data_IF_677619770126
#
_entry.id   IF_677619770126
#
_cell.length_a   1.000
_cell.length_b   1.000
_cell.length_c   1.000
_cell.angle_alpha   90.00
_cell.angle_beta   90.00
_cell.angle_gamma   90.00
#
_symmetry.space_group_name_H-M   'P 1'
#
loop_
_entity.id
_entity.type
_entity.pdbx_description
1 polymer ?
#
# COMPACT_ATOMS: atom_id res chain seq x y z
N UNK A 1 -6.50 -17.60 -1.17
CA UNK A 1 -5.27 -16.03 -0.78
C UNK A 1 -5.90 -14.97 -1.77
N UNK A 2 -5.95 -13.80 -1.62
CA UNK A 2 -5.92 -13.18 -2.57
C UNK A 2 -4.57 -12.82 -2.84
N UNK A 3 -4.16 -12.81 -4.04
CA UNK A 3 -3.07 -12.12 -4.22
C UNK A 3 -2.62 -10.76 -4.33
N UNK A 4 -2.10 -10.13 -3.01
CA UNK A 4 -2.05 -8.76 -3.30
C UNK A 4 -1.46 -7.97 -4.25
N UNK A 5 -1.24 -8.65 -5.41
CA UNK A 5 -0.38 -8.36 -6.39
C UNK A 5 -1.62 -8.11 -7.73
N UNK A 6 -2.63 -8.27 -7.35
CA UNK A 6 -3.84 -8.44 -8.09
C UNK A 6 -4.83 -7.46 -7.45
N UNK A 7 -4.87 -6.92 -6.41
CA UNK A 7 -5.21 -5.84 -5.73
C UNK A 7 -4.54 -4.50 -5.74
N UNK A 8 -3.34 -4.02 -6.14
CA UNK A 8 -2.68 -2.77 -5.84
C UNK A 8 -2.15 -3.04 -7.10
N UNK A 9 -1.95 -1.95 -8.31
CA UNK A 9 -1.54 -1.55 -9.46
C UNK A 9 -0.18 -2.02 -9.76
N UNK A 10 0.65 -2.71 -10.63
CA UNK A 10 1.50 -2.15 -10.48
C UNK A 10 2.19 -0.92 -10.83
N UNK A 11 1.89 -0.18 -11.40
CA UNK A 11 2.42 1.04 -11.89
C UNK A 11 2.28 1.88 -10.20
N UNK A 12 1.20 1.74 -9.34
CA UNK A 12 1.76 2.23 -8.01
C UNK A 12 2.82 1.57 -7.22
N UNK A 13 2.59 -0.07 -7.36
CA UNK A 13 3.82 -0.61 -6.69
C UNK A 13 5.32 0.39 -7.34
N UNK A 14 5.48 0.37 -8.19
CA UNK A 14 6.52 0.90 -9.34
C UNK A 14 6.87 2.16 -8.46
N UNK A 15 6.12 3.01 -8.45
CA UNK A 15 6.07 4.80 -7.80
C UNK A 15 5.85 4.39 -6.51
N UNK A 16 5.66 3.62 -5.88
CA UNK A 16 5.96 4.06 -4.20
C UNK A 16 7.74 3.54 -3.95
N UNK A 17 8.17 2.65 -4.63
CA UNK A 17 9.44 2.47 -4.75
C UNK A 17 10.35 3.64 -5.40
N UNK A 18 9.78 4.55 -6.14
CA UNK A 18 10.65 5.50 -7.26
C UNK A 18 11.63 6.68 -6.08
N UNK A 19 12.79 6.69 -6.83
CA UNK A 19 13.90 7.73 -5.80
C UNK A 19 12.53 9.06 -6.33
N UNK A 20 12.32 9.24 -6.89
CA UNK A 20 10.85 11.29 -6.42
C UNK A 20 10.36 11.03 -5.41
N UNK A 21 10.26 11.66 -4.54
CA UNK A 21 9.54 11.53 -3.31
C UNK A 21 7.58 11.89 -3.94
N UNK A 22 7.71 12.74 -4.30
CA UNK A 22 6.63 13.07 -5.05
C UNK A 22 5.85 11.56 -5.70
N UNK A 23 6.46 11.39 -6.44
CA UNK A 23 5.90 10.25 -6.98
C UNK A 23 5.20 8.73 -5.92
N UNK A 24 6.12 8.72 -5.18
CA UNK A 24 6.26 7.88 -3.67
C UNK A 24 4.47 8.12 -3.00
N UNK A 25 4.85 9.85 -2.73
CA UNK A 25 3.19 10.10 -2.32
C UNK A 25 1.95 9.97 -3.03
N UNK A 26 2.55 10.25 -4.58
CA UNK A 26 0.91 9.84 -5.23
C UNK A 26 0.79 8.75 -4.88
N UNK A 27 1.54 7.50 -5.27
CA UNK A 27 1.22 6.18 -4.94
C UNK A 27 0.89 5.59 -4.01
N UNK A 28 1.01 6.36 -2.68
CA UNK A 28 0.70 6.36 -1.48
C UNK A 28 -0.75 7.13 -1.10
N UNK A 29 -1.38 8.15 -2.03
CA UNK A 29 -3.25 8.70 -2.00
C UNK A 29 -3.78 7.68 -2.83
N UNK A 30 -2.90 6.68 -4.01
CA UNK A 30 -3.65 5.63 -4.92
C UNK A 30 -3.64 4.70 -3.74
N UNK A 31 -3.01 4.12 -2.85
CA UNK A 31 -3.48 3.49 -2.24
C UNK A 31 -4.82 3.76 -1.14
N UNK A 32 -4.52 4.92 -0.50
CA UNK A 32 -5.48 5.07 0.10
C UNK A 32 -6.69 4.61 -0.87
N UNK A 33 -6.83 5.43 -1.86
CA UNK A 33 -8.35 5.50 -2.50
C UNK A 33 -8.59 3.85 -2.67
N UNK A 34 -7.80 2.98 -2.76
CA UNK A 34 -8.21 1.61 -2.91
C UNK A 34 -8.32 0.91 -2.13
N UNK A 35 -7.48 1.53 -0.45
CA UNK A 35 -7.99 0.55 0.44
C UNK A 35 -9.50 1.11 1.15
N UNK A 36 -9.59 2.34 0.85
CA UNK A 36 -11.17 3.07 1.16
C UNK A 36 -12.33 2.13 0.35
N UNK A 37 -11.91 2.42 -1.18
CA UNK A 37 -13.04 1.18 -1.90
C UNK A 37 -13.34 -0.47 -1.45
N UNK A 38 -12.14 -0.99 -0.40
CA UNK A 38 -12.14 -2.23 0.29
C UNK A 38 -13.17 -2.13 1.21
N UNK A 39 -12.61 -1.21 2.07
CA UNK A 39 -13.18 -0.97 3.43
C UNK A 39 -14.89 -0.66 2.83
N UNK A 40 -15.19 0.25 1.91
CA UNK A 40 -16.58 0.13 1.97
C UNK A 40 -17.44 -0.59 0.87
N UNK A 41 -16.33 -1.96 0.83
CA UNK A 41 -17.16 -2.97 0.26
C UNK A 41 -16.62 -4.48 1.68
N UNK A 42 -16.26 -4.22 1.81
CA UNK A 42 -16.20 -5.21 3.34
C UNK A 42 -15.37 -5.80 2.94
N UNK A 43 -14.65 -6.10 2.40
CA UNK A 43 -13.18 -6.30 1.65
C UNK A 43 -11.81 -6.73 2.61
N UNK A 44 -11.87 -7.02 3.82
CA UNK A 44 -11.16 -7.05 4.62
C UNK A 44 -9.90 -8.09 4.32
N UNK A 45 -10.03 -9.31 4.00
CA UNK A 45 -9.21 -9.73 3.31
C UNK A 45 -8.21 -9.22 2.06
N UNK A 46 -8.53 -8.74 1.12
CA UNK A 46 -7.76 -7.49 0.05
C UNK A 46 -6.82 -6.49 1.20
N UNK A 47 -7.41 -6.03 1.66
CA UNK A 47 -6.76 -4.63 2.55
C UNK A 47 -5.55 -6.06 3.52
N UNK A 48 -5.83 -6.62 4.33
CA UNK A 48 -4.70 -7.91 4.80
C UNK A 48 -3.52 -7.95 3.97
N UNK A 49 -4.09 -8.80 3.10
CA UNK A 49 -3.30 -8.74 1.81
C UNK A 49 -2.22 -7.64 1.20
N UNK A 50 -3.07 -6.97 1.31
CA UNK A 50 -2.63 -5.25 1.01
C UNK A 50 -0.64 -4.94 1.70
N UNK A 51 -1.40 -5.04 3.32
CA UNK A 51 -0.39 -4.68 4.14
C UNK A 51 0.35 -5.76 4.18
N UNK A 52 0.34 -6.78 4.17
CA UNK A 52 1.35 -8.23 4.11
C UNK A 52 2.12 -7.99 2.75
N UNK A 53 1.70 -7.61 1.74
CA UNK A 53 2.76 -7.21 0.84
C UNK A 53 3.17 -6.06 1.17
N UNK A 54 2.95 -4.97 1.47
CA UNK A 54 4.03 -3.62 2.37
C UNK A 54 4.82 -3.97 3.06
N UNK A 55 4.48 -4.89 3.76
CA UNK A 55 5.53 -5.34 5.06
C UNK A 55 6.36 -5.92 4.34
N UNK A 56 6.41 -7.16 4.31
CA UNK A 56 6.82 -8.31 3.26
C UNK A 56 8.01 -7.98 2.09
N UNK A 57 7.41 -6.98 1.29
CA UNK A 57 8.19 -6.89 0.06
C UNK A 57 8.70 -5.27 0.45
N UNK A 58 8.30 -4.16 1.00
CA UNK A 58 9.02 -3.07 0.80
C UNK A 58 9.92 -2.93 2.59
N UNK A 59 9.16 -3.20 2.98
CA UNK A 59 10.00 -3.04 4.54
C UNK A 59 11.28 -3.77 4.98
N UNK A 60 11.33 -5.17 4.11
CA UNK A 60 11.77 -6.00 4.46
C UNK A 60 13.04 -5.66 3.01
N UNK A 61 13.12 -4.95 2.45
CA UNK A 61 14.29 -4.65 1.83
C UNK A 61 15.67 -3.86 1.88
N UNK A 62 16.82 -4.14 1.27
CA UNK A 62 18.10 -3.42 1.45
C UNK A 62 17.47 -2.19 0.77
N UNK A 63 16.84 -1.71 -0.33
CA UNK A 63 16.87 -0.46 -0.58
C UNK A 63 16.07 0.63 -0.19
N UNK A 64 16.48 1.80 0.38
CA UNK A 64 16.01 2.97 1.40
C UNK A 64 14.79 3.00 0.64
N UNK A 65 14.48 3.55 -0.60
CA UNK A 65 13.24 3.61 -1.54
C UNK A 65 12.31 2.88 -1.01
N UNK A 66 12.50 1.74 -0.99
CA UNK A 66 11.45 0.43 -1.26
C UNK A 66 10.81 0.93 0.30
N UNK A 67 12.11 0.70 1.36
CA UNK A 67 11.54 0.38 2.84
C UNK A 67 10.65 2.11 3.25
N UNK A 68 11.42 3.50 2.44
CA UNK A 68 10.26 4.50 2.74
C UNK A 68 9.10 4.83 2.24
N UNK A 69 8.51 4.11 0.38
CA UNK A 69 7.86 3.72 -0.11
C UNK A 69 6.57 2.94 1.16
N UNK A 70 7.29 1.38 1.04
CA UNK A 70 6.63 0.91 1.92
C UNK A 70 5.93 1.50 3.31
N UNK A 71 6.92 2.26 4.01
CA UNK A 71 6.23 2.50 5.31
C UNK A 71 5.05 3.50 5.27
N UNK A 72 5.24 4.27 3.82
CA UNK A 72 4.00 5.17 3.57
C UNK A 72 2.89 5.00 3.74
N UNK A 73 2.67 4.02 2.32
CA UNK A 73 2.15 3.01 1.90
C UNK A 73 1.12 2.52 3.15
N UNK A 74 2.04 2.04 4.22
CA UNK A 74 1.63 1.24 5.24
C UNK A 74 0.36 2.06 6.36
N UNK A 75 1.52 3.39 6.03
CA UNK A 75 0.98 4.73 7.18
C UNK A 75 -0.59 4.87 6.82
N UNK A 76 -0.99 4.96 5.50
CA UNK A 76 -1.99 5.30 4.88
C UNK A 76 -2.69 4.06 5.06
N UNK A 77 -2.58 2.69 4.81
CA UNK A 77 -3.44 1.70 4.46
C UNK A 77 -3.97 1.54 6.58
N UNK A 78 -3.14 1.57 7.12
CA UNK A 78 -3.80 1.09 8.61
C UNK A 78 -4.52 2.40 8.83
N UNK A 79 -4.06 4.29 8.99
CA UNK A 79 -5.19 4.97 8.82
C UNK A 79 -6.37 5.32 8.97
N UNK A 80 -5.91 4.66 7.66
CA UNK A 80 -7.73 4.26 6.85
C UNK A 80 -8.49 3.20 7.17
N UNK A 81 -7.83 2.28 7.73
CA UNK A 81 -8.66 0.80 8.44
C UNK A 81 -8.94 1.17 9.94
N UNK A 82 -8.54 2.36 10.48
CA UNK A 82 -8.58 2.81 11.83
C UNK A 82 -9.51 3.76 11.86
N UNK A 83 -9.99 4.78 10.84
CA UNK A 83 -10.77 5.72 10.58
C UNK A 83 -12.32 5.34 10.26
N UNK A 84 -12.68 4.04 10.42
CA UNK A 84 -13.61 3.48 10.02
C UNK A 84 -14.13 2.75 11.12
N UNK A 85 -15.01 3.03 12.23
CA UNK A 85 -15.84 2.35 13.05
C UNK A 85 -16.82 1.13 12.01
#
# INVERSE_FOLDING_TARGET
MADAFSVIPAAVLRNLSDKLYEKRKNAAQEIEEIVKQFAMAGDHDKIMAMINLLTNQFTSSPQANHRKGGLIGLAVATVETISKP
#
